data_IF_823230695070
#
_entry.id   IF_823230695070
#
_cell.length_a   1.000
_cell.length_b   1.000
_cell.length_c   1.000
_cell.angle_alpha   90.00
_cell.angle_beta   90.00
_cell.angle_gamma   90.00
#
_symmetry.space_group_name_H-M   'P 1'
#
loop_
_entity.id
_entity.type
_entity.pdbx_description
1 polymer ?
#
# COMPACT_ATOMS: atom_id res chain seq x y z
N UNK A 1 20.68 1.03 -8.58
CA UNK A 1 19.97 1.68 -10.06
C UNK A 1 20.12 2.93 -9.93
N UNK A 2 21.53 3.79 -10.80
CA UNK A 2 21.44 5.26 -10.85
C UNK A 2 19.69 5.47 -12.09
N UNK A 3 20.10 7.27 -11.41
CA UNK A 3 18.66 7.98 -12.22
C UNK A 3 18.68 8.09 -13.95
N UNK A 4 20.24 8.16 -13.95
CA UNK A 4 20.19 7.58 -15.83
C UNK A 4 19.92 6.28 -16.66
N UNK A 5 19.84 5.34 -15.66
CA UNK A 5 19.37 3.73 -16.20
C UNK A 5 18.19 3.86 -15.74
N UNK A 6 17.42 4.62 -14.90
CA UNK A 6 15.78 4.61 -14.23
C UNK A 6 15.77 5.24 -15.54
N UNK A 7 15.96 6.44 -15.93
CA UNK A 7 15.23 7.32 -16.90
C UNK A 7 14.90 6.89 -18.38
N UNK A 8 16.28 5.68 -18.77
CA UNK A 8 16.37 4.78 -19.58
C UNK A 8 14.78 3.78 -19.81
N UNK A 9 14.93 2.80 -18.55
CA UNK A 9 13.66 2.14 -18.29
C UNK A 9 12.38 2.70 -18.18
N UNK A 10 12.49 3.61 -17.97
CA UNK A 10 10.86 3.94 -17.79
C UNK A 10 10.40 4.90 -18.90
N UNK A 11 11.29 4.99 -19.83
CA UNK A 11 11.42 6.08 -21.28
C UNK A 11 11.01 7.41 -20.91
N UNK A 12 11.68 7.82 -19.56
CA UNK A 12 11.77 9.61 -19.03
C UNK A 12 13.00 10.21 -18.80
N UNK A 13 12.55 11.83 -19.04
CA UNK A 13 13.86 12.18 -18.95
C UNK A 13 14.54 12.25 -17.35
N UNK A 14 15.74 12.25 -17.64
CA UNK A 14 16.28 11.89 -16.12
C UNK A 14 16.45 12.90 -15.03
N UNK A 15 16.42 14.43 -15.85
CA UNK A 15 16.04 15.81 -15.03
C UNK A 15 14.32 15.87 -14.07
N UNK A 16 13.48 14.59 -14.96
CA UNK A 16 11.99 14.52 -14.36
C UNK A 16 12.16 13.65 -13.33
N UNK A 17 12.94 12.53 -13.31
CA UNK A 17 12.78 11.68 -12.37
C UNK A 17 13.94 12.16 -11.39
N UNK A 18 14.62 13.31 -11.55
CA UNK A 18 15.32 13.92 -10.35
C UNK A 18 14.40 14.87 -9.71
N UNK A 19 13.27 15.66 -10.09
CA UNK A 19 11.99 16.58 -9.56
C UNK A 19 11.56 15.53 -9.21
N UNK A 20 11.18 14.70 -9.38
CA UNK A 20 9.79 13.43 -8.56
C UNK A 20 10.96 13.41 -7.52
N UNK A 21 12.26 13.01 -7.39
CA UNK A 21 13.08 12.40 -6.23
C UNK A 21 13.36 13.92 -5.46
N UNK A 22 13.78 14.45 -5.50
CA UNK A 22 14.54 15.47 -4.81
C UNK A 22 13.57 16.81 -4.70
N UNK A 23 12.94 17.11 -5.48
CA UNK A 23 12.28 18.48 -4.98
C UNK A 23 10.35 17.85 -5.07
N UNK A 24 9.61 16.69 -4.50
CA UNK A 24 9.04 16.03 -4.85
C UNK A 24 7.89 16.50 -5.58
N UNK A 25 7.97 16.70 -6.73
CA UNK A 25 7.06 16.68 -7.84
C UNK A 25 6.10 15.78 -8.04
N UNK A 26 4.35 16.14 -7.57
CA UNK A 26 4.02 14.55 -8.37
C UNK A 26 4.12 14.42 -9.99
N UNK A 27 4.47 13.08 -10.19
CA UNK A 27 4.54 12.21 -11.22
C UNK A 27 2.67 12.96 -11.52
N UNK A 28 2.62 12.49 -12.98
CA UNK A 28 0.81 12.03 -13.74
C UNK A 28 1.16 10.70 -12.92
N UNK A 29 -0.10 10.15 -13.15
CA UNK A 29 -0.63 8.75 -12.43
C UNK A 29 0.03 7.38 -13.18
N UNK A 30 -0.03 7.69 -14.63
CA UNK A 30 0.85 6.49 -15.28
C UNK A 30 2.32 6.93 -15.06
N UNK A 31 2.98 7.85 -14.67
CA UNK A 31 4.08 7.55 -14.53
C UNK A 31 4.09 6.94 -12.68
N UNK A 32 3.34 7.79 -12.11
CA UNK A 32 3.62 6.42 -10.91
C UNK A 32 3.46 5.35 -10.95
N UNK A 33 2.09 4.84 -11.83
CA UNK A 33 1.65 3.19 -11.56
C UNK A 33 2.92 2.50 -12.15
N UNK A 34 3.73 3.02 -13.06
CA UNK A 34 5.03 2.84 -13.79
C UNK A 34 6.29 2.19 -12.65
N UNK A 35 6.23 3.60 -11.77
CA UNK A 35 7.56 3.56 -10.70
C UNK A 35 6.64 2.81 -9.76
N UNK A 36 5.92 2.53 -9.05
CA UNK A 36 5.70 1.79 -7.90
C UNK A 36 5.95 0.08 -8.42
N UNK A 37 5.28 0.04 -9.76
CA UNK A 37 5.04 -1.56 -9.88
C UNK A 37 6.77 -2.15 -10.31
N UNK A 38 7.36 -1.47 -10.96
CA UNK A 38 8.84 -1.75 -11.38
C UNK A 38 9.61 -1.64 -10.26
N UNK A 39 9.05 -0.84 -8.63
CA UNK A 39 9.89 -1.29 -7.76
C UNK A 39 9.51 -2.13 -6.59
N UNK A 40 8.12 -2.42 -6.66
CA UNK A 40 7.15 -3.32 -5.88
C UNK A 40 7.11 -2.86 -4.61
N UNK A 41 6.68 -1.49 -5.01
CA UNK A 41 6.48 -0.59 -3.62
C UNK A 41 5.04 -0.72 -3.57
N UNK A 42 4.65 -0.89 -1.99
CA UNK A 42 3.05 -0.74 -1.64
C UNK A 42 3.07 0.78 -1.11
N UNK A 43 2.11 1.04 -2.24
CA UNK A 43 1.59 2.39 -2.30
C UNK A 43 0.66 2.75 -0.66
N UNK A 44 0.38 1.97 0.11
CA UNK A 44 -0.82 2.15 0.37
C UNK A 44 -0.33 2.69 1.93
N UNK A 45 1.27 2.42 2.63
CA UNK A 45 1.35 3.67 3.43
C UNK A 45 1.62 4.96 3.00
N UNK A 46 1.78 5.20 1.76
CA UNK A 46 1.67 6.63 1.36
C UNK A 46 0.36 7.24 1.06
N UNK A 47 -0.44 6.47 1.18
CA UNK A 47 -2.49 7.22 0.95
C UNK A 47 -3.12 6.85 2.62
N UNK A 48 -2.58 5.67 3.10
CA UNK A 48 -3.34 6.05 4.48
C UNK A 48 -1.97 5.59 5.58
N UNK A 49 -1.53 7.12 6.01
CA UNK A 49 -0.31 6.91 7.11
C UNK A 49 -1.40 6.60 7.74
N UNK A 50 0.20 5.34 8.75
CA UNK A 50 -0.24 4.90 10.02
C UNK A 50 -0.66 6.11 10.68
N UNK A 51 -2.20 5.94 11.37
CA UNK A 51 -2.85 6.84 12.39
C UNK A 51 -2.10 7.38 13.26
N UNK A 52 -1.07 6.18 13.81
CA UNK A 52 -0.50 6.20 15.69
C UNK A 52 -1.05 5.28 16.46
N UNK A 53 -2.39 5.00 16.07
CA UNK A 53 -3.50 4.29 16.76
C UNK A 53 -2.35 2.78 17.07
N UNK A 54 -1.95 2.39 18.18
CA UNK A 54 -0.89 1.44 18.74
C UNK A 54 -1.90 0.11 18.47
N UNK A 55 -1.54 -1.30 17.10
CA UNK A 55 -2.36 -1.82 17.50
C UNK A 55 -2.22 -2.75 18.62
N UNK A 56 -3.22 -3.06 19.34
CA UNK A 56 -3.01 -4.24 20.27
C UNK A 56 -2.53 -4.82 20.38
N UNK A 57 -1.88 -5.95 21.11
CA UNK A 57 -1.48 -7.02 21.03
C UNK A 57 -1.89 -8.24 20.47
N UNK A 58 -2.64 -8.73 20.75
CA UNK A 58 -3.86 -9.39 19.81
C UNK A 58 -4.19 -8.79 18.52
N UNK A 59 -4.56 -7.94 17.90
CA UNK A 59 -4.12 -7.44 16.80
C UNK A 59 -2.96 -7.40 16.31
N UNK A 60 -1.73 -7.30 16.52
CA UNK A 60 -0.86 -8.09 16.02
C UNK A 60 -0.39 -9.32 15.79
N UNK A 61 -0.63 -10.11 16.95
CA UNK A 61 -0.78 -11.81 16.59
C UNK A 61 -1.22 -12.26 15.30
N UNK A 62 -3.09 -11.80 15.65
CA UNK A 62 -3.73 -11.67 14.20
C UNK A 62 -3.27 -11.32 13.12
N UNK A 63 -2.52 -10.46 12.97
CA UNK A 63 -1.74 -9.99 11.85
C UNK A 63 -1.18 -11.06 11.08
N UNK A 64 -0.32 -11.65 11.93
CA UNK A 64 0.59 -12.28 11.94
C UNK A 64 0.28 -13.75 11.43
N UNK A 65 -1.17 -13.81 12.12
CA UNK A 65 -2.05 -15.43 11.31
C UNK A 65 -2.49 -15.75 10.16
N UNK A 66 -3.10 -13.89 9.85
CA UNK A 66 -3.52 -13.68 8.22
C UNK A 66 -2.27 -13.54 7.62
N UNK A 67 -1.15 -13.69 7.76
CA UNK A 67 0.50 -13.43 6.51
C UNK A 67 0.63 -14.51 6.31
N UNK A 68 -0.16 -15.63 6.95
CA UNK A 68 -0.27 -17.01 6.56
C UNK A 68 -1.27 -17.57 5.47
N UNK A 69 -2.21 -16.78 5.08
CA UNK A 69 -3.85 -17.17 4.70
C UNK A 69 -3.52 -17.09 3.20
N UNK A 70 -4.47 -17.15 2.17
CA UNK A 70 -4.52 -17.36 0.89
C UNK A 70 -4.88 -16.17 0.90
N UNK A 71 -5.66 -16.13 -0.50
CA UNK A 71 -6.79 -14.84 -0.51
C UNK A 71 -8.11 -15.72 -0.20
N UNK A 72 -8.69 -16.93 -0.69
CA UNK A 72 -9.33 -17.58 -0.61
C UNK A 72 -10.29 -17.56 1.02
N UNK A 73 -8.79 -17.76 1.87
CA UNK A 73 -9.20 -17.83 3.39
C UNK A 73 -9.71 -16.37 3.49
N UNK A 74 -9.05 -15.24 2.68
CA UNK A 74 -9.41 -13.84 3.48
C UNK A 74 -10.30 -13.29 3.31
N UNK A 75 -11.47 -14.11 2.27
CA UNK A 75 -12.44 -13.11 1.99
C UNK A 75 -13.21 -13.77 2.98
N UNK A 76 -12.99 -15.12 3.73
CA UNK A 76 -13.95 -15.40 4.73
C UNK A 76 -13.51 -15.06 6.35
N UNK A 77 -12.54 -14.36 6.01
CA UNK A 77 -11.97 -13.35 6.95
C UNK A 77 -12.71 -11.70 7.16
N UNK A 78 -12.97 -11.65 5.97
CA UNK A 78 -13.51 -10.36 5.78
C UNK A 78 -14.72 -10.59 6.13
N UNK A 79 -15.57 -11.81 5.52
CA UNK A 79 -17.04 -11.76 5.81
C UNK A 79 -17.30 -11.76 7.14
N UNK A 80 -16.63 -12.61 8.20
CA UNK A 80 -16.60 -12.15 9.48
C UNK A 80 -16.38 -11.27 10.42
N UNK A 81 -15.40 -10.61 9.90
CA UNK A 81 -15.28 -9.15 10.48
C UNK A 81 -16.74 -8.64 9.88
N UNK A 82 -17.04 -8.53 8.87
CA UNK A 82 -18.37 -7.34 8.28
C UNK A 82 -19.53 -7.90 9.39
N UNK A 83 -19.68 -9.23 9.71
CA UNK A 83 -21.25 -10.18 10.46
C UNK A 83 -20.62 -9.27 11.98
N UNK A 84 -19.47 -9.27 12.59
CA UNK A 84 -19.48 -8.52 13.58
C UNK A 84 -19.82 -7.05 13.65
N UNK A 85 -19.49 -6.36 12.76
CA UNK A 85 -19.08 -5.16 12.67
C UNK A 85 -20.91 -4.72 12.36
N UNK A 86 -21.60 -5.15 11.57
CA UNK A 86 -23.33 -5.54 11.57
C UNK A 86 -23.66 -5.90 12.52
N UNK A 87 -23.60 -6.93 13.09
CA UNK A 87 -24.04 -7.45 14.60
C UNK A 87 -24.13 -6.20 15.64
N UNK A 88 -22.91 -5.25 15.33
CA UNK A 88 -22.69 -4.37 16.55
C UNK A 88 -23.38 -3.25 15.99
N UNK A 89 -23.78 -2.86 14.80
CA UNK A 89 -24.53 -1.88 14.48
C UNK A 89 -26.23 -1.67 14.37
N UNK A 90 -26.44 -3.26 14.30
CA UNK A 90 -27.75 -3.68 14.75
C UNK A 90 -28.45 -3.38 15.58
N UNK A 91 -27.78 -3.14 16.74
CA UNK A 91 -28.11 -3.04 18.29
C UNK A 91 -28.10 -1.84 18.54
N UNK A 92 -28.85 -0.76 18.00
CA UNK A 92 -29.89 0.43 18.36
C UNK A 92 -30.99 0.32 18.09
#
# INVERSE_FOLDING_TARGET
MDTGTLAQEVALAPRYIMSIENKGQHPSFQVFYELVTLFQISVDQFFFPDTGAEKSTRRRQLDSQLDELEEADLIIMAATAKGIQEAKGTGE
#
